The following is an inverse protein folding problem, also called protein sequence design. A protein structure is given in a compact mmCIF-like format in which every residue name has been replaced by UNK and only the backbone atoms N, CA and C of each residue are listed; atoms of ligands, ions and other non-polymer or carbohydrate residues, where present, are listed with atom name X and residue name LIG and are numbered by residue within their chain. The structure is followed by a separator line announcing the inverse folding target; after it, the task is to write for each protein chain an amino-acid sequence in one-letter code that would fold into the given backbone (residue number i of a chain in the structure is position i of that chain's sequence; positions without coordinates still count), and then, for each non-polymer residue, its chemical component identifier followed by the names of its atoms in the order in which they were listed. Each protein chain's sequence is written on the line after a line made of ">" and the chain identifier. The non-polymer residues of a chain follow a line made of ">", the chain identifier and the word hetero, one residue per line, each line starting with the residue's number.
data_IF_944493884659
#
_entry.id   IF_944493884659
#
_cell.length_a   1.000
_cell.length_b   1.000
_cell.length_c   1.000
_cell.angle_alpha   90.00
_cell.angle_beta   90.00
_cell.angle_gamma   90.00
#
_symmetry.space_group_name_H-M   'P 1'
#
loop_
_entity.id
_entity.type
_entity.pdbx_description
1 polymer ?
#
# COMPACT_ATOMS: atom_id res chain seq x y z
N UNK A 1 -2.59 -37.37 35.32
CA UNK A 1 -3.59 -37.24 34.17
C UNK A 1 -2.75 -35.70 33.66
N UNK A 2 -2.78 -34.68 34.56
CA UNK A 2 -2.70 -33.38 34.59
C UNK A 2 -1.50 -32.98 33.62
N UNK A 3 -0.51 -33.93 33.62
CA UNK A 3 0.94 -33.40 32.78
C UNK A 3 0.58 -34.17 31.32
N UNK A 4 -0.52 -35.36 30.92
CA UNK A 4 -0.64 -35.21 29.23
C UNK A 4 -1.72 -33.98 28.78
N UNK A 5 -2.47 -33.62 30.03
CA UNK A 5 -3.52 -32.75 29.53
C UNK A 5 -2.82 -30.97 29.28
N UNK A 6 -1.61 -30.54 30.31
CA UNK A 6 -0.58 -29.48 30.23
C UNK A 6 0.31 -29.46 28.91
N UNK A 7 0.62 -31.03 28.60
CA UNK A 7 1.36 -31.47 27.15
C UNK A 7 0.83 -31.04 25.70
N UNK A 8 -0.32 -31.73 25.83
CA UNK A 8 -1.39 -31.88 24.51
C UNK A 8 -1.83 -29.77 24.95
N UNK A 9 -1.99 -29.30 25.47
CA UNK A 9 -2.32 -28.15 25.08
C UNK A 9 -1.15 -26.71 24.70
N UNK A 10 0.04 -27.29 25.28
CA UNK A 10 1.72 -26.72 25.14
C UNK A 10 1.92 -27.07 23.55
N UNK A 11 1.82 -28.52 22.98
CA UNK A 11 2.13 -28.58 21.74
C UNK A 11 1.24 -28.40 21.19
N UNK A 12 -0.16 -27.88 21.33
CA UNK A 12 -1.31 -27.48 20.47
C UNK A 12 -1.27 -26.55 19.87
N UNK A 13 -1.05 -25.36 20.96
CA UNK A 13 -0.43 -23.97 20.61
C UNK A 13 0.90 -23.54 20.22
N UNK A 14 2.40 -24.55 20.26
CA UNK A 14 3.02 -24.21 19.42
C UNK A 14 3.31 -24.91 17.92
N UNK A 15 2.03 -25.60 17.30
CA UNK A 15 1.94 -26.53 16.58
C UNK A 15 0.91 -25.25 15.79
N UNK A 16 0.05 -24.81 16.38
CA UNK A 16 -0.64 -23.22 15.69
C UNK A 16 -0.27 -22.01 15.47
N UNK A 17 1.15 -21.92 15.90
CA UNK A 17 2.09 -20.42 15.96
C UNK A 17 3.15 -21.02 14.37
N UNK A 18 3.51 -22.04 13.91
CA UNK A 18 4.61 -22.62 13.58
C UNK A 18 4.49 -22.16 12.03
N UNK A 19 2.65 -22.54 11.50
CA UNK A 19 2.35 -22.13 10.70
C UNK A 19 2.09 -20.46 10.08
N UNK A 20 1.64 -20.51 11.17
CA UNK A 20 1.08 -18.59 11.24
C UNK A 20 2.64 -17.83 11.07
N UNK A 21 3.71 -18.20 11.80
CA UNK A 21 5.13 -17.51 11.85
C UNK A 21 5.71 -17.76 10.65
N UNK A 22 5.39 -18.99 9.80
CA UNK A 22 6.61 -19.59 8.74
C UNK A 22 5.30 -18.86 7.52
N UNK A 23 3.85 -18.83 7.48
CA UNK A 23 3.06 -18.50 6.48
C UNK A 23 3.30 -16.44 6.45
N UNK A 24 4.04 -15.92 7.42
CA UNK A 24 4.17 -14.37 7.24
C UNK A 24 5.60 -14.31 6.97
N UNK A 25 6.48 -14.92 7.71
CA UNK A 25 7.78 -14.81 7.70
C UNK A 25 8.26 -15.36 6.43
N UNK A 26 7.57 -16.48 5.69
CA UNK A 26 8.45 -16.58 4.42
C UNK A 26 8.37 -15.78 3.41
N UNK A 27 6.93 -15.09 3.15
CA UNK A 27 7.06 -13.72 2.64
C UNK A 27 7.72 -12.77 2.56
N UNK A 28 8.06 -12.47 3.79
CA UNK A 28 8.88 -11.26 4.22
C UNK A 28 10.09 -11.93 3.87
N UNK A 29 10.68 -12.60 4.17
CA UNK A 29 12.26 -13.25 3.94
C UNK A 29 12.92 -13.64 2.78
N UNK A 30 11.68 -14.50 2.41
CA UNK A 30 12.34 -15.17 0.65
C UNK A 30 12.70 -14.36 -0.24
N UNK A 31 11.93 -13.38 -0.36
CA UNK A 31 12.32 -12.21 -1.58
C UNK A 31 13.38 -11.23 -1.46
N UNK A 32 13.17 -10.87 -0.34
CA UNK A 32 15.09 -10.33 0.33
C UNK A 32 15.81 -11.09 -0.11
N UNK A 33 16.23 -12.11 0.35
CA UNK A 33 16.94 -13.11 0.25
C UNK A 33 17.53 -13.63 -1.19
N UNK A 34 16.28 -13.91 -1.87
CA UNK A 34 16.63 -14.47 -3.21
C UNK A 34 16.65 -12.96 -4.23
N UNK A 35 16.82 -11.96 -3.68
CA UNK A 35 16.98 -10.27 -4.50
C UNK A 35 18.87 -10.31 -4.00
N UNK A 36 19.01 -10.95 -2.65
CA UNK A 36 20.17 -10.11 -2.18
C UNK A 36 21.43 -11.74 -2.09
N UNK A 37 20.54 -12.77 -2.71
CA UNK A 37 21.51 -14.32 -3.67
C UNK A 37 21.60 -13.36 -5.17
N UNK A 38 20.70 -13.00 -5.78
CA UNK A 38 20.96 -12.77 -7.42
C UNK A 38 21.69 -11.72 -7.52
N UNK A 39 21.80 -10.81 -6.30
CA UNK A 39 23.10 -9.17 -6.26
C UNK A 39 24.33 -9.66 -6.04
N UNK A 40 24.67 -11.00 -4.99
CA UNK A 40 25.91 -11.30 -4.69
C UNK A 40 26.57 -12.10 -6.02
N UNK A 41 25.90 -13.05 -6.31
CA UNK A 41 25.80 -14.28 -7.47
C UNK A 41 26.40 -13.54 -8.71
N UNK A 42 24.87 -12.81 -9.48
CA UNK A 42 24.77 -11.84 -10.50
C UNK A 42 25.59 -10.59 -10.43
N UNK A 43 26.48 -10.50 -10.06
CA UNK A 43 27.28 -9.27 -9.96
C UNK A 43 28.24 -9.55 -11.24
N UNK A 44 28.65 -10.55 -11.59
CA UNK A 44 29.49 -10.43 -13.01
C UNK A 44 28.83 -10.24 -14.46
N UNK A 45 27.18 -10.55 -14.03
CA UNK A 45 26.25 -10.43 -15.74
C UNK A 45 25.55 -9.61 -15.44
N UNK A 46 26.04 -8.51 -14.46
CA UNK A 46 25.13 -6.76 -14.42
C UNK A 46 26.10 -6.09 -15.12
N UNK A 47 25.07 -5.07 -16.14
CA UNK A 47 25.25 -4.54 -17.24
C UNK A 47 25.88 -3.06 -16.22
N UNK A 48 27.03 -2.05 -16.72
CA UNK A 48 26.85 -1.16 -16.79
C UNK A 48 26.20 0.00 -17.79
N UNK A 49 25.25 0.04 -17.16
CA UNK A 49 24.17 0.92 -17.98
C UNK A 49 24.74 2.39 -17.87
N UNK A 50 25.08 3.46 -18.69
CA UNK A 50 25.45 4.80 -18.78
C UNK A 50 24.04 5.54 -18.90
N UNK A 51 24.10 6.09 -17.11
CA UNK A 51 22.77 6.61 -17.08
C UNK A 51 22.63 8.18 -17.57
N UNK A 52 23.33 8.60 -18.46
CA UNK A 52 23.37 9.55 -19.04
C UNK A 52 22.86 9.87 -19.65
N UNK A 53 23.45 8.97 -21.09
CA UNK A 53 22.87 9.11 -22.62
C UNK A 53 22.67 7.54 -22.84
N UNK A 54 21.92 6.81 -22.26
CA UNK A 54 20.81 5.82 -22.78
C UNK A 54 19.58 5.94 -23.33
N UNK A 55 19.72 6.30 -24.53
CA UNK A 55 18.67 6.03 -25.65
C UNK A 55 18.14 4.70 -25.65
N UNK A 56 16.81 4.72 -25.26
CA UNK A 56 15.82 3.54 -25.46
C UNK A 56 15.97 1.75 -26.07
N UNK A 57 17.56 1.60 -25.86
CA UNK A 57 17.70 0.40 -25.84
C UNK A 57 17.53 -0.63 -24.69
N UNK A 58 18.16 0.32 -23.45
CA UNK A 58 17.76 -0.03 -22.19
C UNK A 58 16.25 -0.16 -21.69
N UNK A 59 15.36 0.31 -22.32
CA UNK A 59 14.20 0.27 -21.67
C UNK A 59 13.13 -0.37 -22.18
N UNK A 60 12.06 -0.68 -21.51
CA UNK A 60 10.12 -1.24 -21.44
C UNK A 60 9.98 -0.25 -21.94
N UNK A 61 9.72 0.19 -23.40
CA UNK A 61 9.11 1.49 -24.06
C UNK A 61 7.39 1.75 -23.96
N UNK A 62 6.74 0.75 -22.70
CA UNK A 62 5.70 0.75 -22.92
C UNK A 62 4.92 1.45 -21.72
N UNK A 63 5.19 2.14 -20.83
CA UNK A 63 4.06 2.73 -20.07
C UNK A 63 4.96 4.20 -19.56
N UNK A 64 6.18 4.59 -19.96
CA UNK A 64 6.81 6.10 -20.10
C UNK A 64 6.99 6.42 -20.54
N UNK A 65 7.24 5.72 -21.93
CA UNK A 65 7.92 6.20 -23.09
C UNK A 65 7.34 7.37 -23.84
N UNK A 66 5.98 7.61 -24.01
CA UNK A 66 5.33 9.01 -24.15
C UNK A 66 5.72 10.33 -23.32
N UNK A 67 6.04 9.78 -22.26
CA UNK A 67 5.59 11.19 -21.16
C UNK A 67 7.34 11.82 -20.93
N UNK A 68 8.71 11.18 -20.82
CA UNK A 68 9.81 11.87 -21.01
C UNK A 68 9.95 11.78 -21.91
N UNK A 69 10.06 13.46 -22.40
CA UNK A 69 10.91 14.10 -23.89
C UNK A 69 12.20 13.94 -23.60
N UNK A 70 12.95 12.32 -24.11
CA UNK A 70 14.45 13.02 -23.74
C UNK A 70 15.31 11.55 -23.11
N UNK A 71 16.56 11.62 -23.10
CA UNK A 71 17.16 10.74 -22.41
C UNK A 71 17.17 10.05 -21.13
N UNK A 72 15.97 8.91 -21.28
CA UNK A 72 15.31 8.33 -20.28
C UNK A 72 16.26 8.10 -18.64
N UNK A 73 15.64 8.56 -17.73
CA UNK A 73 16.75 8.31 -16.17
C UNK A 73 16.68 6.39 -15.87
N UNK A 74 17.77 5.99 -15.59
CA UNK A 74 18.01 4.70 -15.00
C UNK A 74 16.14 3.70 -13.87
N UNK A 75 16.04 3.07 -14.42
CA UNK A 75 14.90 2.11 -13.67
C UNK A 75 15.41 1.13 -13.46
N UNK A 76 15.19 1.54 -11.90
CA UNK A 76 15.36 0.11 -10.99
C UNK A 76 14.91 -1.43 -10.81
N UNK A 77 13.56 -1.28 -11.75
CA UNK A 77 12.84 -2.32 -11.71
C UNK A 77 13.49 -3.14 -13.07
N UNK A 78 13.61 -4.07 -13.30
CA UNK A 78 13.94 -4.94 -14.50
C UNK A 78 15.13 -5.10 -15.00
N UNK A 79 16.25 -4.32 -14.44
CA UNK A 79 17.49 -4.07 -15.03
C UNK A 79 18.87 -4.86 -14.15
N UNK A 80 19.05 -4.18 -12.43
CA UNK A 80 20.18 -4.88 -11.62
C UNK A 80 19.21 -4.88 -10.36
N UNK A 81 19.86 -6.17 -9.73
CA UNK A 81 19.28 -6.25 -8.13
C UNK A 81 19.85 -4.86 -7.67
N UNK A 82 18.87 -3.86 -7.17
CA UNK A 82 19.66 -2.96 -6.98
C UNK A 82 19.26 -3.12 -5.59
N UNK A 83 20.04 -1.85 -4.04
CA UNK A 83 19.17 -2.20 -2.88
C UNK A 83 17.66 -1.01 -3.20
N UNK A 84 17.26 -0.35 -3.98
CA UNK A 84 15.88 0.41 -4.68
C UNK A 84 15.36 -1.22 -5.28
N UNK A 85 15.78 -2.30 -5.58
CA UNK A 85 14.40 -3.38 -5.90
C UNK A 85 14.12 -3.77 -5.26
N UNK A 86 15.06 -4.24 -3.70
CA UNK A 86 14.97 -4.72 -2.35
C UNK A 86 13.88 -4.06 -2.24
N UNK A 87 14.30 -2.81 -1.78
CA UNK A 87 12.98 -2.19 -1.23
C UNK A 87 11.68 -2.21 -1.29
N UNK A 88 11.38 -1.91 -3.14
CA UNK A 88 10.39 -2.62 -3.81
C UNK A 88 9.72 -3.97 -3.82
N UNK A 89 10.58 -4.78 -4.03
CA UNK A 89 9.86 -6.49 -3.38
C UNK A 89 9.14 -6.38 -2.01
N UNK A 90 10.53 -5.77 -0.88
CA UNK A 90 9.79 -6.25 0.07
C UNK A 90 8.02 -5.43 0.59
N UNK A 91 8.45 -4.10 0.00
CA UNK A 91 6.92 -3.60 0.02
C UNK A 91 5.86 -3.94 -0.14
N UNK A 92 6.18 -4.69 -1.47
CA UNK A 92 5.32 -5.73 -2.26
C UNK A 92 5.12 -6.53 -1.47
N UNK A 93 6.13 -7.38 -0.81
CA UNK A 93 5.50 -8.59 0.48
C UNK A 93 4.60 -7.77 1.54
N UNK A 94 5.22 -6.91 2.08
CA UNK A 94 4.45 -6.74 3.21
C UNK A 94 3.11 -5.94 3.05
N UNK A 95 2.90 -5.55 1.87
CA UNK A 95 1.29 -5.34 1.28
C UNK A 95 0.69 -6.23 1.09
N UNK A 96 0.80 -7.49 0.67
CA UNK A 96 0.00 -8.17 0.13
C UNK A 96 -0.48 -9.58 1.43
N UNK A 97 0.52 -9.73 2.19
CA UNK A 97 0.65 -10.15 3.43
C UNK A 97 -0.31 -8.89 4.79
N UNK A 98 0.12 -7.75 4.76
CA UNK A 98 -1.13 -7.44 4.89
C UNK A 98 -2.37 -7.25 4.85
N UNK A 99 -2.38 -7.15 3.55
CA UNK A 99 -4.09 -8.02 2.79
C UNK A 99 -4.70 -8.96 2.98
N UNK A 100 -3.82 -9.92 2.89
CA UNK A 100 -3.82 -11.31 3.23
C UNK A 100 -4.80 -11.23 4.25
N UNK A 101 -3.83 -10.47 5.59
CA UNK A 101 -4.86 -10.90 7.14
C UNK A 101 -5.80 -10.21 7.18
N UNK A 102 -5.74 -8.36 6.63
CA UNK A 102 -6.98 -8.10 6.49
C UNK A 102 -8.27 -8.69 6.22
N UNK A 103 -8.34 -9.18 4.53
CA UNK A 103 -9.15 -9.86 4.42
C UNK A 103 -9.38 -11.18 4.84
N UNK A 104 -8.71 -11.60 5.60
CA UNK A 104 -9.13 -12.93 6.11
C UNK A 104 -9.90 -12.69 7.08
N UNK A 105 -9.41 -11.61 8.12
CA UNK A 105 -9.70 -11.30 9.69
C UNK A 105 -11.75 -10.53 9.53
N UNK A 106 -11.58 -9.81 7.34
CA UNK A 106 -13.10 -9.06 7.64
C UNK A 106 -13.55 -10.45 7.12
N UNK A 107 -13.21 -11.35 6.67
CA UNK A 107 -14.62 -12.60 6.16
C UNK A 107 -14.71 -13.42 7.29
N UNK A 108 -13.59 -13.54 8.48
CA UNK A 108 -13.96 -14.59 9.56
C UNK A 108 -15.27 -13.52 10.33
N UNK A 109 -15.10 -12.27 10.54
CA UNK A 109 -16.05 -11.57 11.25
C UNK A 109 -17.76 -11.88 10.09
N UNK A 110 -17.43 -11.74 9.69
CA UNK A 110 -18.51 -12.21 8.50
C UNK A 110 -19.04 -13.54 8.40
N UNK A 111 -18.83 -14.25 9.03
CA UNK A 111 -18.36 -15.61 8.98
C UNK A 111 -19.58 -15.93 10.34
N UNK A 112 -19.16 -14.81 10.74
CA UNK A 112 -19.58 -14.58 12.45
C UNK A 112 -20.62 -13.99 12.99
N UNK A 113 -20.98 -13.12 11.65
CA UNK A 113 -22.22 -12.24 11.76
C UNK A 113 -22.05 -11.15 12.61
N UNK A 114 -20.57 -10.59 12.70
CA UNK A 114 -19.52 -9.82 13.49
C UNK A 114 -19.49 -8.64 12.44
N UNK A 115 -19.62 -9.14 11.33
CA UNK A 115 -19.33 -7.57 10.79
C UNK A 115 -20.13 -6.17 10.58
N UNK A 116 -19.72 -5.04 10.76
CA UNK A 116 -20.33 -3.52 10.42
C UNK A 116 -20.09 -3.76 9.00
N UNK A 117 -21.51 -3.65 8.12
CA UNK A 117 -20.92 -3.62 6.88
C UNK A 117 -21.04 -1.65 6.66
N UNK A 118 -20.85 -0.47 7.44
CA UNK A 118 -20.60 0.73 6.62
C UNK A 118 -18.88 0.30 7.08
N UNK A 119 -18.35 -0.07 8.06
CA UNK A 119 -16.63 -0.36 7.86
C UNK A 119 -16.50 -1.35 7.18
N UNK A 120 -17.16 -2.49 6.31
CA UNK A 120 -16.54 -3.08 5.38
C UNK A 120 -16.57 -1.49 3.77
N UNK A 121 -17.36 -1.06 3.78
CA UNK A 121 -17.56 -0.48 2.76
C UNK A 121 -16.29 0.98 2.97
N UNK A 122 -16.84 1.72 3.96
CA UNK A 122 -14.95 2.33 4.64
C UNK A 122 -13.61 1.61 3.95
N UNK A 123 -13.84 0.90 4.33
CA UNK A 123 -12.61 -0.22 4.24
C UNK A 123 -12.38 -0.87 2.68
N UNK A 124 -13.02 -0.89 1.81
CA UNK A 124 -13.40 -1.05 0.05
C UNK A 124 -12.89 0.72 -0.14
N UNK A 125 -13.46 1.43 0.28
CA UNK A 125 -13.28 2.34 -0.67
C UNK A 125 -11.58 3.36 -0.30
N UNK A 126 -11.03 3.02 1.13
CA UNK A 126 -9.30 3.00 1.33
C UNK A 126 -8.57 1.94 0.62
N UNK A 127 -9.17 1.12 -0.07
CA UNK A 127 -8.25 -0.25 -1.20
C UNK A 127 -7.38 1.03 -2.55
N UNK A 128 -8.30 1.83 -2.77
CA UNK A 128 -7.76 2.22 -3.86
C UNK A 128 -6.41 3.62 -3.59
N UNK A 129 -6.84 3.92 -2.50
CA UNK A 129 -5.79 5.28 -1.87
C UNK A 129 -4.39 4.30 -1.52
N UNK A 130 -5.08 3.32 -0.66
CA UNK A 130 -3.51 2.36 -0.67
C UNK A 130 -2.79 1.89 -1.82
N UNK A 131 -3.81 1.17 -2.95
CA UNK A 131 -3.13 0.99 -3.76
C UNK A 131 -2.33 2.50 -4.73
N UNK A 132 -2.92 3.15 -4.91
CA UNK A 132 -2.19 4.12 -5.30
C UNK A 132 -0.82 4.93 -4.86
N UNK A 133 -1.06 4.74 -3.32
CA UNK A 133 0.26 5.28 -2.84
C UNK A 133 1.42 3.67 -3.00
N UNK A 134 0.70 2.59 -3.11
CA UNK A 134 1.61 1.97 -2.91
C UNK A 134 2.58 1.80 -4.31
N UNK A 135 1.78 2.12 -5.53
CA UNK A 135 2.91 1.87 -6.80
C UNK A 135 3.20 3.33 -7.17
N UNK A 136 2.75 4.53 -6.21
CA UNK A 136 4.00 5.55 -6.37
C UNK A 136 5.09 5.70 -5.58
N UNK A 137 5.49 5.11 -4.56
CA UNK A 137 5.96 4.47 -3.96
C UNK A 137 7.28 3.22 -4.89
N UNK A 138 6.49 2.81 -5.23
CA UNK A 138 7.08 1.61 -6.22
C UNK A 138 8.01 2.38 -7.37
N UNK A 139 6.90 3.80 -8.01
CA UNK A 139 7.64 4.77 -9.28
C UNK A 139 8.91 5.40 -7.95
N UNK A 140 9.01 5.96 -6.99
CA UNK A 140 10.07 6.89 -6.31
C UNK A 140 11.21 5.92 -6.43
N UNK A 141 11.30 4.64 -5.61
CA UNK A 141 12.40 4.01 -6.09
C UNK A 141 12.60 3.43 -7.34
N UNK A 142 11.75 3.27 -8.18
CA UNK A 142 12.03 2.70 -9.13
C UNK A 142 13.14 3.99 -10.23
N UNK A 143 12.55 5.21 -10.48
CA UNK A 143 12.97 6.26 -11.06
C UNK A 143 14.09 7.39 -10.44
N UNK A 144 14.03 6.77 -9.16
CA UNK A 144 14.90 7.86 -8.03
C UNK A 144 14.81 9.15 -7.72
N UNK A 145 13.21 9.21 -8.21
CA UNK A 145 12.43 10.69 -8.23
C UNK A 145 11.63 10.61 -6.36
N UNK A 146 11.96 11.75 -5.64
CA UNK A 146 12.21 11.52 -4.41
C UNK A 146 11.35 12.94 -3.75
N UNK A 147 11.06 13.65 -5.13
CA UNK A 147 10.73 15.40 -4.79
C UNK A 147 9.61 15.18 -3.51
N UNK A 148 8.31 14.73 -3.79
CA UNK A 148 7.11 14.24 -3.22
C UNK A 148 7.57 12.91 -2.29
N UNK A 149 8.29 12.90 -2.10
CA UNK A 149 8.68 11.44 -1.02
C UNK A 149 7.55 12.19 0.37
N UNK A 150 8.18 13.15 1.01
CA UNK A 150 7.51 13.52 2.52
C UNK A 150 5.58 13.75 1.92
N UNK A 151 5.05 14.29 0.73
CA UNK A 151 3.68 14.58 0.95
C UNK A 151 3.26 13.33 0.73
N UNK A 152 3.83 12.42 -0.17
CA UNK A 152 3.33 10.50 -0.26
C UNK A 152 3.20 10.31 0.93
N UNK A 153 4.16 9.99 2.00
CA UNK A 153 4.63 9.67 3.26
C UNK A 153 3.36 10.28 4.11
N UNK A 154 3.27 11.70 4.32
CA UNK A 154 2.49 12.17 5.44
C UNK A 154 0.86 11.25 4.50
N UNK A 155 0.18 11.55 3.52
CA UNK A 155 -0.70 10.55 3.42
C UNK A 155 -1.25 9.47 3.64
N UNK A 156 -0.06 8.87 3.39
CA UNK A 156 0.01 7.19 3.20
C UNK A 156 -0.11 6.72 5.14
N UNK A 157 0.70 7.17 5.60
CA UNK A 157 0.50 7.03 7.06
C UNK A 157 -0.48 7.69 7.37
N UNK A 158 -1.42 8.48 7.33
CA UNK A 158 -2.66 8.73 7.75
C UNK A 158 -3.78 8.34 6.97
N UNK A 159 -3.77 7.63 5.92
CA UNK A 159 -4.45 6.87 5.42
C UNK A 159 -4.20 5.64 6.37
N UNK A 160 -3.16 4.94 6.47
CA UNK A 160 -2.78 3.90 7.01
C UNK A 160 -3.57 3.79 8.88
N UNK A 161 -3.50 5.27 9.07
CA UNK A 161 -4.02 4.93 10.57
C UNK A 161 -5.52 5.29 10.22
N UNK A 162 -5.69 6.11 9.40
CA UNK A 162 -7.43 5.62 9.51
C UNK A 162 -8.13 4.58 8.84
N UNK A 163 -7.29 3.74 8.14
CA UNK A 163 -7.89 2.06 7.59
C UNK A 163 -8.05 1.21 8.63
N UNK A 164 -6.41 1.34 10.17
CA UNK A 164 -6.67 0.71 11.21
C UNK A 164 -7.54 0.56 11.94
N UNK A 165 -8.00 1.95 12.07
CA UNK A 165 -9.49 2.25 13.10
C UNK A 165 -10.60 1.47 12.86
N UNK A 166 -10.72 1.65 11.15
CA UNK A 166 -11.90 1.37 10.52
C UNK A 166 -11.88 -0.38 10.31
N UNK A 167 -10.69 -1.00 10.45
CA UNK A 167 -10.40 -3.10 10.28
C UNK A 167 -10.88 -3.17 11.61
N UNK A 168 -10.90 -2.30 12.65
CA UNK A 168 -10.79 -2.04 14.22
C UNK A 168 -11.97 -2.10 14.99
N UNK A 169 -12.99 -1.48 14.20
CA UNK A 169 -14.20 -0.89 14.35
C UNK A 169 -15.94 -1.49 13.53
N UNK A 170 -14.63 -2.55 12.43
CA UNK A 170 -15.39 -3.22 11.54
C UNK A 170 -15.71 -4.29 12.51
N UNK A 171 -15.85 -4.80 13.52
CA UNK A 171 -15.87 -6.03 14.44
C UNK A 171 -17.41 -5.24 15.33
N UNK A 172 -18.34 -5.41 15.57
CA UNK A 172 -19.64 -5.37 15.85
C UNK A 172 -19.38 -5.03 17.53
N UNK A 173 -18.25 -6.06 18.31
CA UNK A 173 -18.02 -5.83 19.30
C UNK A 173 -17.14 -4.68 20.07
N UNK A 174 -16.89 -4.27 18.89
CA UNK A 174 -15.95 -2.37 19.06
C UNK A 174 -16.55 -1.22 18.99
N UNK A 175 -16.83 -1.10 20.10
CA UNK A 175 -17.83 0.27 20.53
C UNK A 175 -17.56 1.15 19.46
N UNK A 176 -17.54 1.93 18.85
CA UNK A 176 -17.61 3.32 17.94
C UNK A 176 -17.98 4.62 18.67
N UNK A 177 -16.62 5.10 19.07
CA UNK A 177 -16.24 6.03 20.37
C UNK A 177 -15.88 7.17 19.42
N UNK A 178 -16.92 8.33 19.60
CA UNK A 178 -16.50 9.99 19.03
C UNK A 178 -14.94 10.09 18.84
N UNK A 179 -14.33 9.88 19.64
CA UNK A 179 -12.57 9.62 19.01
C UNK A 179 -12.57 9.32 17.90
N UNK A 180 -13.04 7.80 18.25
CA UNK A 180 -11.96 7.40 17.17
C UNK A 180 -12.67 7.59 15.59
N UNK A 181 -14.08 8.13 15.68
CA UNK A 181 -15.02 8.50 14.20
C UNK A 181 -14.54 10.07 13.83
N UNK A 182 -14.15 10.97 15.39
CA UNK A 182 -13.42 12.10 14.90
C UNK A 182 -11.80 11.69 13.87
N UNK A 183 -11.18 10.86 14.41
CA UNK A 183 -9.90 10.79 13.91
C UNK A 183 -10.22 10.02 12.50
N UNK A 184 -11.16 9.67 12.00
CA UNK A 184 -11.38 8.31 10.80
C UNK A 184 -11.62 9.80 9.54
N UNK A 185 -12.11 10.49 10.45
CA UNK A 185 -13.43 12.12 9.97
C UNK A 185 -11.97 12.88 9.38
N UNK A 186 -11.43 13.33 10.59
CA UNK A 186 -10.67 14.69 10.63
C UNK A 186 -9.43 13.95 9.52
N UNK A 187 -8.82 13.17 9.31
CA UNK A 187 -8.10 12.83 8.33
C UNK A 187 -8.52 12.56 6.70
N UNK A 188 -9.94 12.47 6.89
CA UNK A 188 -10.96 12.27 5.38
C UNK A 188 -10.82 13.53 5.48
N UNK A 189 -10.68 14.84 5.82
CA UNK A 189 -11.19 15.87 5.39
C UNK A 189 -9.72 16.61 5.34
N UNK A 190 -8.47 16.38 5.91
CA UNK A 190 -7.71 16.47 5.48
C UNK A 190 -7.26 16.44 4.48
N UNK A 191 -7.69 15.09 3.62
CA UNK A 191 -7.24 14.47 2.63
C UNK A 191 -8.32 15.54 1.56
N UNK A 192 -9.22 15.18 1.72
CA UNK A 192 -10.34 15.82 0.98
C UNK A 192 -9.27 17.65 0.28
N UNK A 193 -9.84 17.88 1.42
CA UNK A 193 -8.89 19.90 1.63
C UNK A 193 -7.44 19.62 0.93
N UNK A 194 -6.70 18.78 0.91
CA UNK A 194 -5.29 18.93 0.30
C UNK A 194 -5.36 18.60 -0.94
N UNK A 195 -5.99 17.14 -0.99
CA UNK A 195 -6.17 17.00 -2.69
C UNK A 195 -7.28 17.77 -3.30
N UNK A 196 -7.89 18.77 -2.91
CA UNK A 196 -8.71 19.69 -3.72
C UNK A 196 -7.81 20.91 -3.78
N UNK A 197 -6.88 21.22 -2.87
CA UNK A 197 -6.37 22.78 -3.45
C UNK A 197 -5.27 21.70 -4.22
N UNK A 198 -4.71 20.84 -4.19
CA UNK A 198 -3.50 20.66 -5.20
C UNK A 198 -3.74 19.74 -5.87
N UNK A 199 -4.87 19.37 -6.98
CA UNK A 199 -4.93 19.07 -7.95
C UNK A 199 -6.58 19.09 -8.69
N UNK A 200 -7.59 19.29 -7.29
CA UNK A 200 -9.04 18.84 -7.97
C UNK A 200 -9.17 20.76 -8.45
N UNK A 201 -9.26 21.86 -8.11
CA UNK A 201 -9.19 23.19 -8.34
C UNK A 201 -8.31 23.47 -9.49
N UNK A 202 -6.88 23.01 -9.53
CA UNK A 202 -6.23 23.32 -10.57
C UNK A 202 -6.29 22.67 -12.10
N UNK A 203 -6.57 21.14 -11.53
CA UNK A 203 -7.02 20.28 -13.37
C UNK A 203 -8.62 20.18 -13.59
N UNK A 204 -9.20 20.43 -12.46
CA UNK A 204 -10.71 20.23 -13.07
C UNK A 204 -11.52 21.13 -12.89
N UNK A 205 -11.28 21.91 -12.26
CA UNK A 205 -12.05 23.79 -12.13
C UNK A 205 -11.76 24.77 -12.91
N UNK A 206 -10.04 24.97 -13.26
CA UNK A 206 -9.50 25.34 -14.07
C UNK A 206 -8.97 24.75 -15.91
N UNK A 207 -9.99 23.92 -15.59
CA UNK A 207 -9.21 22.94 -16.95
C UNK A 207 -8.52 22.66 -17.27
N UNK A 208 -6.94 22.98 -16.41
CA UNK A 208 -5.60 22.89 -16.85
C UNK A 208 -5.17 21.93 -17.01
N UNK A 209 -5.92 20.59 -16.95
CA UNK A 209 -5.58 19.44 -16.86
C UNK A 209 -5.69 18.74 -17.85
N UNK A 210 -4.45 17.35 -18.17
CA UNK A 210 -5.10 16.27 -18.87
C UNK A 210 -5.44 15.20 -18.39
N UNK A 211 -6.47 14.27 -19.59
CA UNK A 211 -7.72 13.52 -18.77
C UNK A 211 -7.00 13.02 -17.54
N UNK A 212 -5.95 12.04 -17.39
CA UNK A 212 -5.45 11.00 -16.49
C UNK A 212 -5.02 12.06 -15.74
N UNK A 213 -5.30 13.43 -14.92
CA UNK A 213 -5.18 14.21 -13.92
C UNK A 213 -6.92 14.57 -13.49
N UNK A 214 -7.37 14.79 -14.39
CA UNK A 214 -9.10 14.84 -14.10
C UNK A 214 -9.13 13.70 -13.63
N UNK A 215 -8.90 12.27 -14.21
CA UNK A 215 -9.61 11.17 -13.13
C UNK A 215 -9.26 10.82 -11.84
N UNK A 216 -7.34 11.70 -11.64
CA UNK A 216 -7.18 11.99 -9.82
C UNK A 216 -7.98 12.47 -9.38
N UNK A 217 -8.51 13.98 -9.92
CA UNK A 217 -9.41 14.76 -9.07
C UNK A 217 -10.70 14.19 -8.92
N UNK A 218 -11.46 13.33 -9.64
CA UNK A 218 -12.43 12.12 -8.97
C UNK A 218 -12.21 11.51 -7.89
N UNK A 219 -11.40 11.09 -7.54
CA UNK A 219 -11.14 10.05 -6.44
C UNK A 219 -10.70 11.09 -5.46
N UNK A 220 -11.25 12.79 -5.02
CA UNK A 220 -11.33 13.17 -4.28
C UNK A 220 -12.46 13.05 -3.57
N UNK A 221 -13.45 12.93 -4.49
CA UNK A 221 -15.26 12.34 -4.08
C UNK A 221 -15.49 10.95 -3.41
N UNK A 222 -14.54 10.38 -3.41
CA UNK A 222 -14.35 9.09 -3.00
C UNK A 222 -13.68 9.14 -1.10
N UNK A 223 -13.13 9.81 -0.72
CA UNK A 223 -12.53 10.76 0.14
C UNK A 223 -13.93 11.50 0.89
N UNK A 224 -14.66 12.24 0.30
CA UNK A 224 -16.02 12.71 1.04
C UNK A 224 -16.59 12.08 1.28
N UNK A 225 -17.13 10.60 0.31
CA UNK A 225 -17.86 9.55 1.02
C UNK A 225 -17.50 8.75 2.28
N UNK A 226 -15.98 8.62 2.69
CA UNK A 226 -16.00 8.44 4.47
C UNK A 226 -16.21 9.45 5.30
N UNK A 227 -16.48 10.91 4.83
CA UNK A 227 -16.90 11.67 5.86
C UNK A 227 -18.03 11.73 6.19
N UNK A 228 -18.99 11.54 4.79
CA UNK A 228 -20.28 10.92 5.08
C UNK A 228 -20.77 10.43 5.64
N UNK A 229 -20.38 8.64 5.39
CA UNK A 229 -20.72 7.61 6.00
C UNK A 229 -20.32 7.60 7.69
N UNK A 230 -19.24 8.21 7.69
CA UNK A 230 -19.07 8.44 9.22
C UNK A 230 -19.95 8.85 10.36
N UNK A 231 -20.44 10.13 9.96
CA UNK A 231 -21.56 11.03 10.27
C UNK A 231 -23.36 10.29 10.42
N UNK A 232 -23.39 9.58 9.21
CA UNK A 232 -24.93 9.20 9.23
C UNK A 232 -24.92 7.64 9.61
N UNK A 233 -24.46 7.15 10.65
CA UNK A 233 -24.67 5.82 11.44
C UNK A 233 -24.34 6.43 12.87
#
# INVERSE_FOLDING_TARGET
>A
MVHRILRRIVLSNISNCGPKFVGVLAPLVVPPLHILFLYYFWREYSRDVDKQYCSCSCWDTVFKGSYESGVASYKHMYFNATPNTLKIWATIVIGVVAFYETAKYLAWLAFQRRLRLGMLILFISAIFSHYYSWWVYINYWNDDFYSQWYHQMFFSITELVSTVLVVILADSKSPVTAKKALVISGIGLVHIFAGSWDQFVTNVLRGEGYAHQVDRGLNTIIELFKVMWVYFR
#
